data_IF_091890791788
#
_entry.id   IF_091890791788
#
_cell.length_a   1.000
_cell.length_b   1.000
_cell.length_c   1.000
_cell.angle_alpha   90.00
_cell.angle_beta   90.00
_cell.angle_gamma   90.00
#
_symmetry.space_group_name_H-M   'P 1'
#
loop_
_entity.id
_entity.type
_entity.pdbx_description
1 polymer ?
#
# COMPACT_ATOMS: atom_id res chain seq x y z
N UNK A 1 2.82 -10.87 -8.72
CA UNK A 1 2.58 -11.52 -7.52
C UNK A 1 2.43 -10.52 -6.60
N UNK A 2 1.42 -10.34 -5.66
CA UNK A 2 1.25 -9.33 -4.68
C UNK A 2 1.93 -10.15 -3.40
N UNK A 3 1.64 -9.67 -2.48
CA UNK A 3 1.73 -10.28 -1.01
C UNK A 3 1.27 -11.10 -0.69
N UNK A 4 1.72 -12.16 -0.02
CA UNK A 4 0.88 -13.25 1.08
C UNK A 4 -0.04 -12.07 2.34
N UNK A 5 -1.14 -12.07 2.83
CA UNK A 5 -1.49 -11.26 4.08
C UNK A 5 -2.63 -12.43 4.61
N UNK A 6 -1.66 -12.80 5.56
CA UNK A 6 -2.27 -13.95 6.68
C UNK A 6 -2.98 -13.62 7.38
N UNK A 7 -3.88 -12.15 8.25
CA UNK A 7 -4.99 -12.16 8.00
C UNK A 7 -5.58 -11.10 7.51
N UNK A 8 -5.35 -11.95 6.32
CA UNK A 8 -6.77 -10.62 5.41
C UNK A 8 -8.24 -11.19 5.35
N UNK A 9 -8.56 -11.75 6.60
CA UNK A 9 -10.34 -12.54 7.19
C UNK A 9 -11.28 -11.12 6.79
N UNK A 10 -12.69 -11.37 6.91
CA UNK A 10 -13.32 -10.56 7.21
C UNK A 10 -13.52 -9.12 7.92
N UNK A 11 -13.11 -9.76 8.92
CA UNK A 11 -12.60 -8.44 10.02
C UNK A 11 -11.39 -7.83 9.56
N UNK A 12 -10.41 -8.04 8.86
CA UNK A 12 -9.41 -6.94 8.71
C UNK A 12 -10.22 -6.47 7.25
N UNK A 13 -10.77 -6.66 6.29
CA UNK A 13 -11.38 -6.34 4.98
C UNK A 13 -12.38 -5.55 5.77
N UNK A 14 -13.57 -5.22 6.01
CA UNK A 14 -14.33 -4.54 7.07
C UNK A 14 -13.23 -3.25 7.82
N UNK A 15 -12.17 -3.44 8.35
CA UNK A 15 -10.88 -2.46 8.94
C UNK A 15 -10.50 -2.19 8.12
N UNK A 16 -10.11 -2.40 7.00
CA UNK A 16 -9.41 -1.83 6.00
C UNK A 16 -10.40 -0.83 5.07
N UNK A 17 -11.78 -1.60 4.43
CA UNK A 17 -12.82 -0.24 4.00
C UNK A 17 -12.87 0.76 4.82
N UNK A 18 -13.09 0.82 6.56
CA UNK A 18 -13.43 1.62 7.34
C UNK A 18 -12.15 2.83 7.58
N UNK A 19 -10.92 2.13 6.91
CA UNK A 19 -10.10 3.13 6.77
C UNK A 19 -9.61 4.06 5.35
N UNK A 20 -10.13 3.09 4.27
CA UNK A 20 -10.53 3.95 3.28
C UNK A 20 -11.55 4.93 2.85
N UNK A 21 -12.35 4.66 3.65
CA UNK A 21 -13.73 5.37 3.57
C UNK A 21 -13.15 6.81 4.58
N UNK A 22 -12.46 6.73 5.58
CA UNK A 22 -12.04 7.72 6.73
C UNK A 22 -11.11 8.37 5.50
N UNK A 23 -10.31 8.24 4.90
CA UNK A 23 -9.23 8.61 3.77
C UNK A 23 -10.07 9.45 2.91
N UNK A 24 -10.92 8.82 2.10
CA UNK A 24 -11.74 9.24 1.41
C UNK A 24 -12.70 10.76 2.19
N UNK A 25 -13.33 10.39 3.24
CA UNK A 25 -14.21 11.28 3.64
C UNK A 25 -12.97 12.88 4.30
N UNK A 26 -12.09 12.42 4.63
CA UNK A 26 -11.00 13.68 4.60
C UNK A 26 -10.00 14.48 3.80
N UNK A 27 -10.30 13.70 2.35
CA UNK A 27 -10.01 14.35 1.35
C UNK A 27 -7.95 14.08 1.42
N UNK A 28 -8.24 13.02 2.16
CA UNK A 28 -6.14 12.30 2.61
C UNK A 28 -6.07 11.05 2.01
N UNK A 29 -6.98 10.44 0.87
CA UNK A 29 -6.61 9.55 0.40
C UNK A 29 -5.14 9.64 -0.43
N UNK A 30 -4.22 9.12 -0.75
CA UNK A 30 -3.34 9.23 -1.51
C UNK A 30 -3.69 9.04 -3.26
N UNK A 31 -3.50 9.62 -3.56
CA UNK A 31 -3.16 9.36 -5.22
C UNK A 31 -1.86 10.20 -6.25
N UNK A 32 -1.59 9.39 -7.22
CA UNK A 32 -0.48 9.32 -7.53
C UNK A 32 -0.47 9.81 -8.70
N UNK A 33 0.75 10.61 -8.43
CA UNK A 33 0.74 11.32 -9.75
C UNK A 33 0.79 10.93 -11.30
N UNK A 34 0.73 9.61 -11.12
CA UNK A 34 0.89 8.15 -12.60
C UNK A 34 -0.72 8.34 -13.26
N UNK A 35 -1.31 8.16 -12.14
CA UNK A 35 -2.86 8.57 -12.44
C UNK A 35 -2.94 9.37 -13.61
N UNK A 36 -4.09 9.19 -14.30
CA UNK A 36 -4.57 9.94 -15.61
C UNK A 36 -5.82 10.55 -14.81
N UNK A 37 -6.05 12.03 -15.36
CA UNK A 37 -7.65 12.43 -14.59
C UNK A 37 -8.44 11.45 -14.73
N UNK A 38 -9.03 10.52 -15.11
CA UNK A 38 -9.73 8.97 -15.01
C UNK A 38 -9.53 8.63 -14.29
N UNK A 39 -8.47 8.06 -13.99
CA UNK A 39 -8.01 7.26 -13.15
C UNK A 39 -7.69 7.72 -11.78
N UNK A 40 -7.64 9.28 -11.11
CA UNK A 40 -7.57 9.98 -9.96
C UNK A 40 -8.99 10.28 -9.93
N UNK A 41 -10.50 10.14 -10.80
CA UNK A 41 -11.54 9.96 -10.07
C UNK A 41 -12.22 8.59 -9.60
N UNK A 42 -11.66 7.47 -10.57
CA UNK A 42 -11.86 6.07 -9.96
C UNK A 42 -11.24 5.53 -9.11
N UNK A 43 -10.25 5.74 -8.54
CA UNK A 43 -8.88 5.55 -7.75
C UNK A 43 -10.05 5.29 -6.43
N UNK A 44 -10.68 5.73 -5.77
CA UNK A 44 -11.10 5.76 -4.49
C UNK A 44 -12.02 4.75 -4.57
N UNK A 45 -12.28 4.23 -5.42
CA UNK A 45 -13.92 3.39 -5.86
C UNK A 45 -13.22 1.82 -5.82
N UNK A 46 -11.92 1.86 -6.53
CA UNK A 46 -11.38 0.90 -6.91
C UNK A 46 -10.48 0.25 -5.97
N UNK A 47 -10.13 1.09 -5.49
CA UNK A 47 -9.17 0.55 -3.85
C UNK A 47 -10.07 0.27 -2.44
N UNK A 48 -11.28 0.74 -3.04
CA UNK A 48 -12.05 0.42 -2.00
C UNK A 48 -12.95 -0.72 -2.13
N UNK A 49 -13.65 -1.24 -3.70
CA UNK A 49 -13.67 -2.54 -3.84
C UNK A 49 -12.44 -3.67 -3.96
N UNK A 50 -11.62 -3.04 -3.65
CA UNK A 50 -9.68 -4.54 -3.78
C UNK A 50 -9.96 -4.63 -2.08
N UNK A 51 -9.91 -3.47 -1.34
CA UNK A 51 -9.82 -4.18 0.04
C UNK A 51 -10.63 -5.18 0.46
N UNK A 52 -12.38 -4.55 -0.06
CA UNK A 52 -13.60 -5.40 0.27
C UNK A 52 -13.61 -6.32 -0.18
N UNK A 53 -13.22 -7.29 -1.30
CA UNK A 53 -13.19 -8.32 -1.97
C UNK A 53 -12.05 -9.00 -2.84
N UNK A 54 -11.00 -8.17 -3.15
CA UNK A 54 -9.96 -8.29 -3.86
C UNK A 54 -8.59 -8.80 -3.06
N UNK A 55 -7.54 -7.94 -4.73
CA UNK A 55 -6.25 -8.27 -4.14
C UNK A 55 -5.76 -6.76 -4.84
N UNK A 56 -4.40 -7.25 -4.52
CA UNK A 56 -3.57 -5.99 -5.26
C UNK A 56 -3.19 -6.41 -6.70
N UNK A 57 -3.22 -7.76 -6.97
CA UNK A 57 -2.67 -8.22 -8.23
C UNK A 57 -3.91 -8.14 -8.95
N UNK A 58 -5.36 -8.13 -8.71
CA UNK A 58 -6.43 -7.89 -8.75
C UNK A 58 -6.92 -6.23 -9.26
N UNK A 59 -6.33 -5.45 -8.47
CA UNK A 59 -6.34 -3.93 -8.51
C UNK A 59 -5.33 -3.67 -9.51
N UNK A 60 -3.97 -3.87 -9.52
CA UNK A 60 -3.17 -3.68 -10.43
C UNK A 60 -4.04 -4.21 -11.86
N UNK A 61 -4.60 -5.14 -12.23
CA UNK A 61 -5.10 -5.68 -13.65
C UNK A 61 -6.23 -4.76 -13.87
N UNK A 62 -7.17 -4.28 -12.96
CA UNK A 62 -7.84 -2.76 -13.03
C UNK A 62 -7.19 -1.68 -14.29
N UNK A 63 -6.28 -1.42 -12.91
CA UNK A 63 -5.36 0.05 -14.05
C UNK A 63 -5.11 -0.41 -14.87
N UNK A 64 -4.56 -1.43 -15.32
CA UNK A 64 -3.69 -1.87 -16.71
C UNK A 64 -5.05 -2.05 -17.92
N UNK A 65 -5.88 -2.82 -17.58
CA UNK A 65 -7.24 -2.87 -18.39
C UNK A 65 -8.47 -1.60 -18.86
N UNK A 66 -8.17 -0.60 -17.59
CA UNK A 66 -8.89 0.47 -18.05
C UNK A 66 -7.82 2.00 -18.30
N UNK A 67 -6.49 1.07 -18.71
CA UNK A 67 -6.01 2.38 -19.10
C UNK A 67 -5.36 3.67 -17.91
N UNK A 68 -5.48 3.55 -16.55
CA UNK A 68 -5.88 4.15 -15.82
C UNK A 68 -4.56 5.37 -15.44
N UNK A 69 -3.33 4.68 -15.71
CA UNK A 69 -1.97 5.10 -15.78
C UNK A 69 -1.39 6.23 -16.65
N UNK A 70 -0.27 7.22 -16.75
CA UNK A 70 0.04 7.99 -17.74
C UNK A 70 0.75 7.02 -18.08
N UNK A 71 1.04 7.29 -19.52
CA UNK A 71 2.08 6.36 -20.32
C UNK A 71 3.47 7.48 -19.85
N UNK A 72 4.00 8.16 -19.61
CA UNK A 72 5.10 8.99 -19.65
C UNK A 72 4.75 9.77 -18.20
N UNK A 73 5.97 10.26 -17.95
CA UNK A 73 6.59 10.51 -16.82
C UNK A 73 7.75 11.65 -16.65
N UNK A 74 7.61 12.85 -16.48
CA UNK A 74 8.49 13.72 -16.21
C UNK A 74 9.40 13.04 -15.19
N UNK A 75 10.82 13.48 -15.70
CA UNK A 75 12.31 12.78 -14.93
C UNK A 75 13.24 13.70 -15.12
N UNK A 76 14.07 13.88 -13.60
CA UNK A 76 15.38 14.96 -13.94
C UNK A 76 16.42 14.09 -14.44
N UNK A 77 17.49 14.38 -15.22
CA UNK A 77 18.71 13.92 -15.08
C UNK A 77 20.10 14.91 -15.42
N UNK A 78 20.99 14.91 -14.49
CA UNK A 78 22.01 16.40 -14.40
C UNK A 78 21.36 17.31 -14.46
N UNK A 79 20.34 17.89 -13.85
CA UNK A 79 19.67 18.79 -13.65
C UNK A 79 18.91 19.51 -15.37
N UNK A 80 18.73 18.35 -15.70
CA UNK A 80 17.73 18.57 -17.09
C UNK A 80 16.20 18.19 -16.84
N UNK A 81 15.37 18.34 -17.22
CA UNK A 81 13.93 17.82 -17.55
C UNK A 81 13.52 16.81 -18.54
N UNK A 82 13.60 15.49 -18.72
CA UNK A 82 12.91 15.21 -19.88
C UNK A 82 11.76 13.89 -19.41
N UNK A 83 11.22 13.73 -20.74
CA UNK A 83 10.24 13.04 -20.69
C UNK A 83 10.65 11.31 -21.07
N UNK A 84 9.83 10.26 -20.09
CA UNK A 84 10.71 8.70 -20.64
C UNK A 84 9.37 8.21 -20.20
N UNK A 85 8.99 6.67 -20.83
CA UNK A 85 7.91 5.56 -20.32
C UNK A 85 7.61 5.88 -19.09
N UNK A 86 6.18 5.55 -18.49
CA UNK A 86 6.42 5.21 -16.98
C UNK A 86 6.39 3.46 -16.89
N UNK A 87 7.07 2.87 -15.90
CA UNK A 87 7.53 2.13 -15.88
C UNK A 87 6.18 1.03 -16.26
N UNK A 88 6.14 -0.21 -16.60
CA UNK A 88 5.54 -1.16 -17.31
C UNK A 88 4.89 -2.25 -15.32
N UNK A 89 5.86 -1.99 -14.83
CA UNK A 89 5.65 -2.41 -13.36
C UNK A 89 5.13 -1.41 -12.50
N UNK A 90 4.30 -0.42 -12.66
CA UNK A 90 3.54 0.73 -12.07
C UNK A 90 2.40 0.73 -11.99
N UNK A 91 1.63 0.11 -12.24
CA UNK A 91 0.22 -0.43 -11.86
C UNK A 91 0.36 -1.20 -10.85
N UNK A 92 1.64 -2.87 -10.95
CA UNK A 92 1.42 -3.35 -9.51
C UNK A 92 2.12 -2.67 -8.38
N UNK A 93 2.96 -1.91 -8.92
CA UNK A 93 3.66 -0.76 -7.87
C UNK A 93 2.37 0.03 -6.84
N UNK A 94 1.90 0.58 -7.58
CA UNK A 94 1.03 1.16 -6.90
C UNK A 94 -0.51 0.45 -6.11
N UNK A 95 -0.90 -0.67 -6.79
CA UNK A 95 -1.59 -1.48 -6.44
C UNK A 95 -1.06 -2.22 -4.97
N UNK A 96 -0.05 -2.73 -5.37
CA UNK A 96 0.84 -3.27 -4.30
C UNK A 96 1.03 -2.21 -2.56
N UNK A 97 1.59 -1.48 -2.75
CA UNK A 97 1.90 -0.15 -2.37
C UNK A 97 0.44 0.10 -1.17
N UNK A 98 -0.52 0.84 -1.91
CA UNK A 98 -1.81 1.69 -1.03
C UNK A 98 -2.65 0.29 -0.66
N UNK A 99 -2.70 -1.66 -1.75
CA UNK A 99 -3.20 -1.92 -1.04
C UNK A 99 -2.57 -2.93 0.13
N UNK A 100 -1.22 -2.68 0.79
CA UNK A 100 -0.70 -2.90 1.64
C UNK A 100 -0.93 -2.14 2.91
N UNK A 101 -0.74 -0.92 2.60
CA UNK A 101 -1.13 0.50 3.60
C UNK A 101 -2.33 0.58 4.10
N UNK A 102 -3.24 0.16 3.03
CA UNK A 102 -4.74 -0.44 3.96
C UNK A 102 -4.90 -1.54 4.77
N UNK A 103 -4.32 -2.78 4.32
CA UNK A 103 -4.48 -3.97 4.78
C UNK A 103 -3.49 -3.60 6.37
N UNK A 104 -2.46 -3.50 6.68
CA UNK A 104 -1.35 -2.35 7.44
C UNK A 104 -2.60 -1.86 8.34
N UNK A 105 -3.32 -0.92 8.17
CA UNK A 105 -3.79 0.09 8.89
C UNK A 105 -4.95 -0.66 9.52
N UNK A 106 -5.41 -1.48 8.71
CA UNK A 106 -6.55 -2.25 9.14
C UNK A 106 -6.28 -3.39 10.06
N UNK A 107 -4.97 -4.09 9.99
CA UNK A 107 -5.02 -5.07 10.89
C UNK A 107 -4.67 -4.17 12.46
N UNK A 108 -3.70 -3.17 12.07
CA UNK A 108 -3.40 -2.00 13.39
C UNK A 108 -5.01 -1.73 13.93
N UNK A 109 -5.72 -1.34 13.16
CA UNK A 109 -6.93 -0.53 13.88
C UNK A 109 -7.55 -2.18 14.89
N UNK A 110 -7.42 -3.61 14.34
CA UNK A 110 -7.66 -4.73 14.83
C UNK A 110 -6.78 -4.78 15.37
N UNK A 111 -5.89 -4.73 15.90
CA UNK A 111 -4.55 -5.16 17.08
C UNK A 111 -5.17 -4.02 18.20
N UNK A 112 -5.36 -2.96 17.98
CA UNK A 112 -5.60 -1.80 18.98
C UNK A 112 -7.30 -2.27 19.77
N UNK A 113 -7.95 -3.07 18.72
CA UNK A 113 -9.32 -3.50 19.25
C UNK A 113 -9.18 -4.46 20.34
N UNK A 114 -8.18 -5.52 19.55
CA UNK A 114 -7.60 -6.70 20.16
C UNK A 114 -6.91 -6.63 21.29
N UNK A 115 -6.23 -5.71 21.45
CA UNK A 115 -4.83 -5.41 22.26
C UNK A 115 -3.91 -6.70 22.02
N UNK A 116 -3.56 -6.37 21.11
CA UNK A 116 -2.43 -7.13 19.57
C UNK A 116 -1.58 -6.52 19.13
N UNK A 117 -0.20 -7.06 19.16
CA UNK A 117 0.86 -6.40 18.51
C UNK A 117 0.63 -6.76 16.81
N UNK A 118 1.42 -6.17 15.78
CA UNK A 118 2.01 -6.65 14.74
C UNK A 118 3.52 -6.60 14.19
N UNK A 119 3.48 -7.72 14.14
CA UNK A 119 4.85 -8.54 13.60
C UNK A 119 5.04 -8.52 12.27
N UNK A 120 5.87 -8.00 12.05
CA UNK A 120 6.04 -7.42 10.74
C UNK A 120 7.33 -8.96 9.99
N UNK A 121 6.58 -9.28 9.12
CA UNK A 121 7.19 -10.49 7.99
C UNK A 121 7.01 -10.20 6.67
N UNK A 122 7.93 -10.84 6.13
CA UNK A 122 7.80 -11.07 4.64
C UNK A 122 6.67 -11.39 3.42
N UNK A 123 5.97 -11.02 3.03
CA UNK A 123 4.85 -11.72 2.41
C UNK A 123 4.79 -12.00 0.64
N UNK A 124 6.32 -11.19 0.34
CA UNK A 124 6.90 -11.89 -0.82
C UNK A 124 8.34 -12.21 -1.26
N UNK A 125 8.38 -13.06 -1.84
CA UNK A 125 9.85 -13.72 -1.79
C UNK A 125 10.70 -12.91 -2.63
N UNK A 126 11.50 -12.62 -2.23
CA UNK A 126 13.14 -11.77 -2.78
C UNK A 126 14.00 -12.55 -3.14
N UNK A 127 14.74 -12.54 -4.02
CA UNK A 127 15.96 -13.27 -3.89
C UNK A 127 17.14 -12.40 -3.20
N UNK A 128 17.22 -11.40 -3.69
CA UNK A 128 18.03 -9.94 -3.02
C UNK A 128 17.55 -9.27 -2.11
N UNK A 129 16.80 -9.18 -1.13
CA UNK A 129 16.13 -8.33 -0.27
C UNK A 129 17.21 -7.02 0.29
N UNK A 130 16.59 -5.54 0.20
CA UNK A 130 17.67 -5.09 0.86
C UNK A 130 17.61 -5.09 2.48
N UNK A 131 19.03 -5.01 2.57
CA UNK A 131 19.92 -5.08 4.17
C UNK A 131 18.25 -4.73 5.10
N UNK A 132 17.92 -2.90 4.65
CA UNK A 132 16.86 -2.74 5.71
C UNK A 132 15.77 -3.13 5.80
N UNK A 133 15.35 -3.83 4.96
CA UNK A 133 14.11 -4.18 4.38
C UNK A 133 14.12 -5.44 5.98
N UNK A 134 15.29 -6.24 5.36
CA UNK A 134 15.91 -7.85 6.20
C UNK A 134 15.63 -7.47 7.87
N UNK A 135 16.56 -6.45 8.07
CA UNK A 135 16.25 -6.43 9.21
C UNK A 135 14.86 -5.76 10.28
N UNK A 136 13.63 -5.53 9.45
CA UNK A 136 12.93 -5.17 9.95
C UNK A 136 11.81 -6.45 10.15
N UNK A 137 12.06 -7.46 9.69
CA UNK A 137 11.52 -8.79 9.26
C UNK A 137 11.45 -9.36 11.41
N UNK A 138 10.60 -9.85 11.90
CA UNK A 138 10.18 -10.44 12.79
C UNK A 138 10.05 -9.29 13.93
N UNK A 139 10.25 -8.09 13.83
CA UNK A 139 10.24 -7.21 14.59
C UNK A 139 8.74 -6.74 15.08
N UNK A 140 8.55 -6.50 16.38
CA UNK A 140 6.67 -6.06 16.61
C UNK A 140 6.88 -4.70 16.71
N UNK A 141 5.20 -3.89 16.58
CA UNK A 141 5.16 -2.97 16.58
C UNK A 141 3.97 -2.89 17.52
N UNK A 142 3.62 -1.57 18.18
CA UNK A 142 2.48 -1.70 18.76
C UNK A 142 1.74 -1.10 18.24
N UNK A 143 0.15 -1.46 18.00
CA UNK A 143 -0.64 -1.64 16.49
C UNK A 143 -1.00 -0.10 17.04
N UNK A 144 -1.43 0.68 17.86
CA UNK A 144 -1.65 1.97 18.34
C UNK A 144 -0.77 2.68 17.73
N UNK A 145 0.64 2.52 17.91
CA UNK A 145 1.65 3.69 17.59
C UNK A 145 2.35 2.90 15.54
N UNK A 146 1.95 2.28 15.11
CA UNK A 146 1.82 1.91 14.19
C UNK A 146 0.81 2.33 12.88
N UNK A 147 -1.05 2.57 14.04
CA UNK A 147 -1.67 3.29 13.09
C UNK A 147 -1.80 4.64 12.96
N UNK A 148 -1.35 5.11 14.20
CA UNK A 148 -1.25 6.45 13.89
C UNK A 148 0.05 7.05 13.14
N UNK A 149 1.29 6.06 13.10
CA UNK A 149 1.78 6.39 11.66
C UNK A 149 1.66 6.11 10.54
N UNK A 150 0.87 5.43 10.21
CA UNK A 150 0.26 5.19 8.79
C UNK A 150 -0.77 6.20 8.41
N UNK A 151 -1.42 6.75 9.43
CA UNK A 151 -2.40 7.97 8.99
C UNK A 151 -2.02 9.11 9.16
N UNK A 152 -0.65 9.27 8.94
CA UNK A 152 0.07 10.71 9.66
C UNK A 152 0.80 10.74 8.15
N UNK A 153 1.71 9.98 7.89
CA UNK A 153 2.37 9.41 6.37
C UNK A 153 2.07 8.87 5.25
N UNK A 154 1.03 9.61 4.78
CA UNK A 154 0.30 9.17 3.35
C UNK A 154 1.19 9.55 2.16
N UNK A 155 1.46 8.32 1.78
CA UNK A 155 1.83 8.32 0.01
C UNK A 155 3.64 8.07 0.12
N UNK A 156 4.29 8.11 1.66
CA UNK A 156 5.42 8.17 1.92
C UNK A 156 5.53 6.86 3.04
N UNK A 157 6.80 7.04 2.93
CA UNK A 157 7.65 5.60 4.13
C UNK A 157 7.17 6.12 5.45
N UNK A 158 6.40 5.07 6.27
CA UNK A 158 6.23 5.24 7.58
C UNK A 158 7.43 5.53 8.60
N UNK A 159 7.52 6.25 9.72
CA UNK A 159 8.76 6.67 10.35
C UNK A 159 9.05 5.04 10.79
N UNK A 160 7.84 4.13 11.71
CA UNK A 160 8.66 2.98 11.85
C UNK A 160 8.61 2.04 11.01
N UNK A 161 8.55 2.28 9.75
CA UNK A 161 9.69 1.20 8.78
C UNK A 161 8.23 0.26 7.99
N UNK A 162 7.29 0.16 8.14
CA UNK A 162 6.29 0.32 7.12
C UNK A 162 5.31 1.05 6.51
N UNK A 163 4.86 1.05 5.39
CA UNK A 163 5.70 -0.09 4.16
C UNK A 163 7.03 0.18 4.17
N UNK A 164 7.96 -0.20 3.65
CA UNK A 164 9.20 0.57 3.34
C UNK A 164 9.85 0.68 2.15
N UNK A 165 8.78 1.59 1.64
CA UNK A 165 8.73 1.47 0.01
C UNK A 165 8.71 0.68 -0.73
N UNK A 166 8.97 1.53 -1.95
CA UNK A 166 8.35 0.49 -3.29
C UNK A 166 9.14 -1.40 -3.19
N UNK A 167 8.48 -2.03 -3.65
CA UNK A 167 9.26 -3.58 -3.57
C UNK A 167 9.44 -4.15 -2.88
N UNK A 168 9.75 -3.42 -1.51
CA UNK A 168 10.23 -4.17 -0.17
C UNK A 168 9.72 -5.78 -0.12
N UNK A 169 8.75 -6.41 -0.27
CA UNK A 169 7.74 -7.26 0.09
C UNK A 169 7.46 -7.35 1.37
N UNK A 170 7.57 -6.25 2.07
CA UNK A 170 7.39 -6.20 4.04
C UNK A 170 6.03 -6.10 3.93
N UNK A 171 5.01 -6.34 5.00
CA UNK A 171 4.03 -6.29 5.49
C UNK A 171 3.67 -6.75 6.97
N UNK A 172 2.67 -7.43 7.71
CA UNK A 172 2.18 -7.32 9.30
C UNK A 172 1.09 -8.60 9.49
N UNK A 173 1.79 -9.02 10.44
CA UNK A 173 0.36 -9.86 11.01
C UNK A 173 0.07 -9.43 12.14
N UNK A 174 -0.50 -10.17 12.85
CA UNK A 174 -1.69 -9.56 14.61
C UNK A 174 -0.82 -11.07 15.09
N UNK A 175 0.12 -10.69 16.52
CA UNK A 175 0.54 -11.67 17.43
C UNK A 175 -0.53 -12.18 18.11
#
# INVERSE_FOLDING_TARGET
MGLDYQDLDAATRAAMAAEVDHDIAAGALYLSPRLTEQGAREWPDLLRAAVTSGTDDGLAQQLIRQGLLNTQEQSHRNGKTFWKAVPVTAPATLAEGEFNRMYLRGIAARGVAENRDIEIYRGRYSANPRRESQALEGQRRPADALLEDLRTHIGVDGVLGLPPGPNSGLTGKLT
#
